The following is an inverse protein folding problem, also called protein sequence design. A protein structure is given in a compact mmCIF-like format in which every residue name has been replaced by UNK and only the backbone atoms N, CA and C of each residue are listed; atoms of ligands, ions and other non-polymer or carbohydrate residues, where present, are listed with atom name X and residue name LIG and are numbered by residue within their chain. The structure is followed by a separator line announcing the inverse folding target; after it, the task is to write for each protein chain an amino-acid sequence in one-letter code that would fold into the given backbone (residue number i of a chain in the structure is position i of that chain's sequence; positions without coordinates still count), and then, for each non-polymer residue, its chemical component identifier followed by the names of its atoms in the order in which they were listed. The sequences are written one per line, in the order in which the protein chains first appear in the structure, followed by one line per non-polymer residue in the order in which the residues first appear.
data_IF_362342818387
#
_entry.id   IF_362342818387
#
_cell.length_a   1.000
_cell.length_b   1.000
_cell.length_c   1.000
_cell.angle_alpha   90.00
_cell.angle_beta   90.00
_cell.angle_gamma   90.00
#
_symmetry.space_group_name_H-M   'P 1'
#
loop_
_entity.id
_entity.type
_entity.pdbx_description
1 polymer ?
#
# COMPACT_ATOMS: atom_id res chain seq x y z
N UNK A 1 6.67 5.83 25.81
CA UNK A 1 5.05 6.67 25.23
C UNK A 1 4.66 5.79 23.79
N UNK A 2 4.06 4.65 23.92
CA UNK A 2 3.43 3.60 23.47
C UNK A 2 2.64 4.48 21.62
N UNK A 3 3.70 4.04 20.64
CA UNK A 3 2.61 5.03 19.31
C UNK A 3 1.23 3.66 19.72
N UNK A 4 0.23 4.43 19.92
CA UNK A 4 -1.53 3.86 19.79
C UNK A 4 -1.39 3.58 17.77
N UNK A 5 -1.58 2.40 17.73
CA UNK A 5 -1.86 2.30 16.16
C UNK A 5 -3.27 1.73 16.42
N UNK A 6 -3.35 3.60 15.20
CA UNK A 6 -5.43 3.47 15.13
C UNK A 6 -5.16 2.61 14.19
N UNK A 7 -6.25 1.51 14.58
CA UNK A 7 -6.43 0.81 13.65
C UNK A 7 -6.96 0.94 12.15
N UNK A 8 -6.03 0.22 10.93
CA UNK A 8 -6.55 0.83 9.84
C UNK A 8 -7.51 0.86 9.05
N UNK A 9 -7.93 1.68 8.52
CA UNK A 9 -9.33 1.99 7.83
C UNK A 9 -9.62 0.53 6.66
N UNK A 10 -10.09 -0.18 6.94
CA UNK A 10 -11.08 -1.34 6.26
C UNK A 10 -12.16 -1.03 5.17
N UNK A 11 -12.08 0.26 4.89
CA UNK A 11 -13.39 0.77 3.87
C UNK A 11 -12.95 1.79 3.15
N UNK A 12 -12.72 1.25 1.78
CA UNK A 12 -12.55 3.26 1.04
C UNK A 12 -13.95 3.48 0.15
N UNK A 13 -14.44 4.22 -0.24
CA UNK A 13 -15.68 4.66 -1.19
C UNK A 13 -16.06 4.10 -2.15
N UNK A 14 -17.05 4.45 -3.23
CA UNK A 14 -17.76 3.48 -3.86
C UNK A 14 -16.57 3.67 -4.86
N UNK A 15 -16.95 1.96 -5.15
CA UNK A 15 -15.68 0.85 -5.89
C UNK A 15 -15.58 -0.86 -5.33
N UNK A 16 -14.55 -1.08 -6.05
CA UNK A 16 -14.00 -2.39 -5.76
C UNK A 16 -12.70 -2.34 -5.67
N UNK A 17 -12.17 -3.59 -5.26
CA UNK A 17 -10.66 -4.04 -4.85
C UNK A 17 -9.82 -4.28 -6.20
N UNK A 18 -9.04 -3.23 -6.40
CA UNK A 18 -8.20 -3.04 -7.31
C UNK A 18 -6.74 -3.75 -6.85
N UNK A 19 -6.01 -4.95 -7.19
CA UNK A 19 -4.69 -5.56 -7.32
C UNK A 19 -4.14 -4.96 -8.74
N UNK A 20 -3.03 -4.14 -8.40
CA UNK A 20 -2.38 -4.41 -9.73
C UNK A 20 -0.96 -5.15 -9.03
N UNK A 21 -0.34 -6.08 -10.57
CA UNK A 21 0.46 -6.77 -10.25
C UNK A 21 1.68 -6.48 -11.43
N UNK A 22 2.67 -6.34 -10.97
CA UNK A 22 3.78 -6.67 -11.72
C UNK A 22 5.12 -7.27 -11.72
N UNK A 23 5.53 -8.06 -12.77
CA UNK A 23 6.87 -8.90 -13.00
C UNK A 23 8.23 -8.30 -13.44
N UNK A 24 8.86 -8.02 -12.80
CA UNK A 24 9.89 -7.18 -13.03
C UNK A 24 11.51 -8.56 -13.31
N UNK A 25 11.40 -9.46 -12.68
CA UNK A 25 12.40 -10.35 -12.66
C UNK A 25 12.04 -11.81 -13.99
N UNK A 26 13.48 -12.26 -14.02
CA UNK A 26 12.89 -13.49 -14.96
C UNK A 26 13.92 -14.48 -14.42
N UNK A 27 14.03 -14.67 -13.10
CA UNK A 27 14.75 -15.48 -12.38
C UNK A 27 13.51 -17.06 -12.50
N UNK A 28 12.59 -16.91 -12.05
CA UNK A 28 11.66 -17.71 -11.65
C UNK A 28 10.07 -17.28 -12.47
N UNK A 29 9.33 -18.50 -12.70
CA UNK A 29 8.44 -18.65 -13.28
C UNK A 29 7.28 -18.10 -12.77
N UNK A 30 6.43 -16.96 -12.60
CA UNK A 30 5.50 -16.46 -11.74
C UNK A 30 4.05 -16.50 -12.33
N UNK A 31 3.29 -17.19 -11.70
CA UNK A 31 1.74 -17.00 -11.93
C UNK A 31 0.86 -15.62 -11.67
N UNK A 32 1.12 -14.72 -12.17
CA UNK A 32 0.79 -13.69 -11.97
C UNK A 32 -0.78 -13.55 -12.03
N UNK A 33 -1.80 -14.32 -12.75
CA UNK A 33 -2.69 -14.22 -12.73
C UNK A 33 -3.29 -15.29 -10.86
N UNK A 34 -2.79 -15.98 -10.44
CA UNK A 34 -3.23 -16.91 -9.80
C UNK A 34 -2.51 -15.78 -8.32
N UNK A 35 -1.53 -14.91 -8.32
CA UNK A 35 -0.93 -13.87 -7.15
C UNK A 35 -1.93 -12.80 -7.34
N UNK A 36 -2.84 -12.13 -8.15
CA UNK A 36 -3.77 -10.75 -8.24
C UNK A 36 -4.92 -11.87 -7.23
N UNK A 37 -5.08 -12.98 -7.85
CA UNK A 37 -6.64 -13.38 -7.29
C UNK A 37 -6.03 -13.92 -5.84
N UNK A 38 -5.44 -14.48 -5.17
CA UNK A 38 -4.81 -14.39 -3.71
C UNK A 38 -5.25 -13.45 -3.01
N UNK A 39 -4.16 -12.01 -3.63
CA UNK A 39 -4.63 -10.79 -2.72
C UNK A 39 -5.63 -10.41 -2.34
N UNK A 40 -6.28 -10.35 -4.08
CA UNK A 40 -8.05 -10.02 -3.86
C UNK A 40 -8.70 -10.86 -2.76
N UNK A 41 -8.80 -12.24 -2.43
CA UNK A 41 -8.93 -12.62 -1.44
C UNK A 41 -9.07 -12.75 -0.10
N UNK A 42 -7.49 -12.59 -0.04
CA UNK A 42 -7.19 -12.36 1.76
C UNK A 42 -7.88 -11.03 2.21
N UNK A 43 -7.85 -9.86 0.88
CA UNK A 43 -8.46 -8.80 1.43
C UNK A 43 -9.83 -8.81 1.63
N UNK A 44 -10.56 -9.21 1.02
CA UNK A 44 -11.85 -9.86 0.94
C UNK A 44 -11.93 -9.92 2.07
N UNK A 45 -10.96 -11.62 2.33
CA UNK A 45 -10.99 -12.39 4.11
C UNK A 45 -11.09 -11.65 5.10
N UNK A 46 -10.19 -10.41 5.00
CA UNK A 46 -10.00 -9.37 5.79
C UNK A 46 -10.93 -8.32 6.30
N UNK A 47 -12.06 -7.97 5.71
CA UNK A 47 -13.37 -7.25 5.47
C UNK A 47 -12.83 -6.04 4.89
N UNK A 48 -11.99 -6.12 4.21
CA UNK A 48 -11.38 -5.21 2.78
C UNK A 48 -12.53 -4.76 1.87
N UNK A 49 -13.10 -3.50 2.08
CA UNK A 49 -13.67 -3.15 0.72
C UNK A 49 -14.26 -1.96 0.43
N UNK A 50 -14.80 -1.73 -0.64
CA UNK A 50 -14.90 -0.12 -1.63
C UNK A 50 -13.67 -0.38 -2.07
N UNK A 51 -13.88 1.04 -2.82
CA UNK A 51 -12.80 1.23 -3.88
C UNK A 51 -11.38 1.29 -2.88
N UNK A 52 -10.48 0.47 -3.38
CA UNK A 52 -9.44 0.09 -2.52
C UNK A 52 -7.94 -0.87 -3.69
N UNK A 53 -6.86 0.22 -3.40
CA UNK A 53 -5.59 -0.31 -4.14
C UNK A 53 -4.63 -0.93 -3.45
N UNK A 54 -3.95 -1.72 -4.29
CA UNK A 54 -2.78 -2.62 -3.61
C UNK A 54 -1.85 -2.65 -4.81
N UNK A 55 -0.56 -3.03 -4.70
CA UNK A 55 0.43 -3.01 -5.72
C UNK A 55 0.99 -4.67 -4.95
N UNK A 56 1.09 -5.37 -6.19
CA UNK A 56 2.31 -6.71 -5.81
C UNK A 56 3.07 -6.43 -7.06
N UNK A 57 4.80 -6.66 -6.46
CA UNK A 57 5.85 -6.27 -7.25
C UNK A 57 6.82 -7.46 -7.24
N UNK A 58 6.91 -8.22 -8.50
CA UNK A 58 8.06 -9.56 -7.98
C UNK A 58 9.64 -8.96 -8.48
N UNK A 59 10.30 -8.99 -7.92
CA UNK A 59 11.67 -8.43 -8.50
C UNK A 59 12.72 -9.28 -8.02
N UNK A 60 13.42 -9.00 -8.80
CA UNK A 60 15.21 -9.97 -8.76
C UNK A 60 15.51 -9.45 -7.06
N UNK A 61 16.60 -10.66 -6.57
CA UNK A 61 17.44 -10.79 -5.63
C UNK A 61 18.27 -9.68 -5.32
N UNK A 62 18.66 -9.00 -6.96
CA UNK A 62 19.67 -7.19 -6.33
C UNK A 62 18.86 -6.15 -6.10
N UNK A 63 18.00 -6.34 -6.58
CA UNK A 63 16.90 -5.20 -6.65
C UNK A 63 16.07 -5.50 -4.82
N UNK A 64 15.73 -6.33 -4.48
CA UNK A 64 15.34 -6.80 -3.01
C UNK A 64 15.99 -6.54 -2.20
N UNK A 65 17.57 -6.50 -2.57
CA UNK A 65 18.87 -6.48 -1.77
C UNK A 65 18.70 -4.72 -1.57
N UNK A 66 18.97 -4.11 -2.72
CA UNK A 66 18.77 -2.30 -2.52
C UNK A 66 17.92 -1.57 -1.71
N UNK A 67 16.37 -2.51 -2.09
CA UNK A 67 15.94 -1.70 -1.10
C UNK A 67 15.60 -2.12 0.31
N UNK A 68 16.34 -3.43 0.77
CA UNK A 68 16.18 -4.01 2.00
C UNK A 68 17.17 -2.99 2.63
N UNK A 69 18.56 -2.48 1.66
CA UNK A 69 19.34 -1.41 2.06
C UNK A 69 19.13 -0.55 2.76
N UNK A 70 18.34 -0.01 1.42
CA UNK A 70 17.54 1.46 1.77
C UNK A 70 16.42 1.57 3.13
N UNK A 71 15.52 1.12 3.00
CA UNK A 71 14.62 1.15 3.60
C UNK A 71 14.66 0.33 5.57
N UNK A 72 15.29 -0.52 5.45
CA UNK A 72 15.57 -1.44 6.47
C UNK A 72 17.09 -1.82 6.92
N UNK A 73 17.95 -1.00 6.22
CA UNK A 73 19.69 -0.73 6.75
C UNK A 73 20.04 -2.16 6.45
N UNK A 74 19.60 -3.21 5.48
CA UNK A 74 19.94 -5.05 5.55
C UNK A 74 20.55 -4.72 4.32
N UNK A 75 22.12 -5.60 4.05
CA UNK A 75 22.78 -5.38 3.33
C UNK A 75 23.06 -6.47 2.30
N UNK A 76 21.22 -7.43 2.91
CA UNK A 76 20.99 -9.35 2.15
C UNK A 76 19.38 -8.95 1.62
N UNK A 77 19.01 -9.59 0.83
CA UNK A 77 17.91 -9.84 0.16
C UNK A 77 16.81 -10.30 1.64
N UNK A 78 15.43 -10.62 1.28
CA UNK A 78 14.43 -11.41 1.71
C UNK A 78 13.35 -11.68 0.99
N UNK A 79 12.24 -12.35 1.75
CA UNK A 79 11.32 -12.63 0.63
C UNK A 79 10.19 -11.41 0.37
N UNK A 80 9.95 -10.88 1.55
CA UNK A 80 8.96 -9.93 1.17
C UNK A 80 9.60 -8.84 1.75
N UNK A 81 9.10 -7.27 1.20
CA UNK A 81 8.99 -6.11 1.81
C UNK A 81 7.66 -5.22 1.40
N UNK A 82 7.15 -4.85 2.71
CA UNK A 82 5.59 -3.96 2.80
C UNK A 82 5.97 -2.49 2.88
N UNK A 83 5.29 -1.92 1.68
CA UNK A 83 5.74 -0.53 1.93
C UNK A 83 4.38 0.06 2.03
N UNK A 84 3.66 0.37 3.19
CA UNK A 84 2.14 1.28 3.34
C UNK A 84 2.51 2.72 2.77
N UNK A 85 1.02 2.94 2.02
CA UNK A 85 0.65 4.35 1.65
C UNK A 85 -0.53 4.67 2.93
N UNK A 86 0.42 5.20 3.51
CA UNK A 86 -0.39 6.10 4.72
C UNK A 86 -1.75 6.57 4.68
N UNK A 87 -3.06 6.19 4.80
CA UNK A 87 -4.10 6.90 4.57
C UNK A 87 -4.54 7.97 5.71
N UNK A 88 -3.04 8.18 6.04
CA UNK A 88 -3.14 9.48 7.47
C UNK A 88 -2.53 11.03 6.58
N UNK A 89 -2.20 10.80 5.48
CA UNK A 89 -2.15 12.52 5.16
C UNK A 89 -3.15 13.24 4.34
N UNK A 90 -4.17 13.22 3.83
CA UNK A 90 -4.96 14.09 3.83
C UNK A 90 -5.68 15.05 4.48
N UNK A 91 -4.78 15.16 6.10
CA UNK A 91 -5.04 15.87 6.77
C UNK A 91 -4.05 17.09 6.74
N UNK A 92 -4.53 18.28 6.01
CA UNK A 92 -3.34 19.67 6.11
C UNK A 92 -2.29 19.63 5.07
N UNK A 93 -1.90 20.21 4.64
CA UNK A 93 -1.02 20.83 3.53
C UNK A 93 -2.06 22.45 3.57
N UNK A 94 -2.17 23.34 4.81
CA UNK A 94 -2.67 24.89 4.26
C UNK A 94 -1.66 25.67 3.37
N UNK A 95 -2.25 25.40 2.13
CA UNK A 95 -1.09 26.36 1.14
C UNK A 95 -0.67 28.47 1.98
N UNK A 96 0.31 28.35 1.53
CA UNK A 96 0.49 29.74 1.60
C UNK A 96 -0.58 31.00 1.30
N UNK A 97 -1.54 30.46 2.32
CA UNK A 97 -2.87 31.68 2.00
C UNK A 97 -3.63 31.37 3.43
N UNK A 98 -3.65 30.16 4.20
CA UNK A 98 -4.62 29.65 5.19
C UNK A 98 -4.76 30.56 6.36
N UNK A 99 -4.32 31.72 6.14
CA UNK A 99 -4.74 32.89 7.16
C UNK A 99 -6.09 33.60 6.60
N UNK A 100 -7.23 32.77 6.31
CA UNK A 100 -8.66 33.20 6.88
C UNK A 100 -9.11 32.55 7.98
N UNK A 101 -9.78 33.14 8.87
CA UNK A 101 -11.11 32.40 9.53
C UNK A 101 -11.85 32.38 8.81
N UNK A 102 -12.34 31.88 7.98
CA UNK A 102 -13.28 31.27 7.57
C UNK A 102 -14.24 29.87 8.90
N UNK A 103 -15.23 30.33 8.93
CA UNK A 103 -16.46 29.78 10.10
C UNK A 103 -16.32 27.73 9.52
N UNK A 104 -16.37 27.60 7.97
CA UNK A 104 -16.40 26.83 7.47
C UNK A 104 -15.67 25.65 7.13
N UNK A 105 -15.23 25.19 8.17
CA UNK A 105 -14.49 24.00 7.71
C UNK A 105 -15.11 22.46 7.86
N UNK A 106 -15.60 22.57 6.20
CA UNK A 106 -16.28 21.18 6.02
C UNK A 106 -15.20 19.84 6.17
N UNK A 107 -15.29 19.14 6.87
CA UNK A 107 -13.90 17.58 6.69
C UNK A 107 -14.54 17.61 5.13
N UNK A 108 -13.47 17.59 4.46
CA UNK A 108 -13.25 17.09 3.06
C UNK A 108 -13.95 15.60 3.97
N UNK A 109 -14.87 15.17 3.16
CA UNK A 109 -15.66 13.74 3.83
C UNK A 109 -14.31 12.60 2.67
N UNK A 110 -13.70 12.27 3.10
CA UNK A 110 -12.64 11.24 2.93
C UNK A 110 -13.52 10.04 2.84
N UNK A 111 -14.56 9.58 3.41
CA UNK A 111 -15.46 8.56 3.28
C UNK A 111 -16.00 8.11 1.32
N UNK A 112 -15.30 9.11 0.18
CA UNK A 112 -15.67 8.68 -1.39
C UNK A 112 -14.24 8.21 -1.77
N UNK A 113 -12.83 8.91 -0.72
CA UNK A 113 -11.82 8.61 -1.27
C UNK A 113 -11.15 7.16 -1.23
N UNK A 114 -10.66 6.60 -2.16
CA UNK A 114 -9.91 5.30 -2.76
C UNK A 114 -9.02 5.07 -1.36
N UNK A 115 -9.25 3.69 -0.45
CA UNK A 115 -7.95 3.17 0.01
C UNK A 115 -6.91 2.96 -0.05
N UNK A 116 -5.98 3.69 -0.17
CA UNK A 116 -4.67 3.03 -1.04
C UNK A 116 -3.86 2.42 0.39
N UNK A 117 -3.98 1.12 0.36
CA UNK A 117 -3.03 -0.01 1.42
C UNK A 117 -1.26 0.20 1.53
N UNK A 118 -0.65 0.82 -0.55
CA UNK A 118 0.32 0.86 -1.20
C UNK A 118 1.20 -0.63 -1.66
N UNK A 119 2.39 -0.82 -1.48
CA UNK A 119 2.45 -1.91 -1.96
C UNK A 119 3.61 -3.14 -1.07
N UNK A 120 3.53 -4.41 -2.08
CA UNK A 120 3.91 -5.68 -1.50
C UNK A 120 4.71 -6.10 -2.33
N UNK A 121 6.34 -5.80 -1.91
CA UNK A 121 7.01 -6.46 -3.34
C UNK A 121 7.76 -7.56 -2.75
N UNK A 122 8.26 -8.38 -3.78
CA UNK A 122 8.11 -10.00 -3.18
C UNK A 122 9.72 -10.39 -4.28
N UNK A 123 10.36 -11.20 -3.41
CA UNK A 123 11.40 -11.68 -4.24
C UNK A 123 11.44 -13.23 -4.18
N UNK A 124 10.74 -13.93 -5.67
CA UNK A 124 10.81 -14.68 -6.15
C UNK A 124 12.01 -15.66 -5.40
N UNK A 125 12.90 -15.49 -5.59
CA UNK A 125 14.44 -16.36 -5.78
C UNK A 125 14.66 -16.64 -3.93
N UNK A 126 14.15 -16.17 -3.42
CA UNK A 126 14.27 -16.32 -2.08
C UNK A 126 13.36 -16.83 -1.12
N UNK A 127 11.58 -16.96 -1.72
CA UNK A 127 10.60 -17.36 -1.37
C UNK A 127 10.18 -18.94 -0.90
#
# INVERSE_FOLDING_TARGET
MRPSFVKPRRVGGEGEIEVFTADEQHDVVVDIARWQRLAVNVLTAEGVRGNTELTLIFVDEQTMTELNSQYMGKSYPTDVLSFPLDAVEAVRTPGPGAMSKSPDHQPLDMSDHPLLLGDVVICPSVA
#
